data_IF_405257942346
#
_entry.id   IF_405257942346
#
_cell.length_a   1.000
_cell.length_b   1.000
_cell.length_c   1.000
_cell.angle_alpha   90.00
_cell.angle_beta   90.00
_cell.angle_gamma   90.00
#
_symmetry.space_group_name_H-M   'P 1'
#
loop_
_entity.id
_entity.type
_entity.pdbx_description
1 polymer ?
#
# COMPACT_ATOMS: atom_id res chain seq x y z
N UNK A 1 -6.00 6.33 3.69
CA UNK A 1 -5.08 5.88 4.55
C UNK A 1 -4.27 6.30 5.50
N UNK A 2 -3.58 7.21 5.04
CA UNK A 2 -2.36 8.03 6.34
C UNK A 2 -2.51 8.94 7.29
N UNK A 3 -3.81 9.67 6.61
CA UNK A 3 -4.49 11.11 7.29
C UNK A 3 -5.27 10.03 8.29
N UNK A 4 -6.23 9.19 8.33
CA UNK A 4 -6.82 8.60 9.44
C UNK A 4 -6.52 7.98 10.77
N UNK A 5 -5.44 7.63 11.43
CA UNK A 5 -4.90 8.07 12.94
C UNK A 5 -5.20 9.12 12.99
N UNK A 6 -4.28 10.64 12.25
CA UNK A 6 -4.48 11.79 13.03
C UNK A 6 -5.51 12.35 13.07
N UNK A 7 -6.58 12.11 12.18
CA UNK A 7 -7.90 11.95 12.53
C UNK A 7 -8.67 11.58 13.91
N UNK A 8 -8.37 10.25 13.68
CA UNK A 8 -8.88 9.28 14.84
C UNK A 8 -8.33 10.16 16.16
N UNK A 9 -7.25 10.40 16.42
CA UNK A 9 -6.28 10.57 17.69
C UNK A 9 -6.92 12.26 18.07
N UNK A 10 -7.18 12.88 17.04
CA UNK A 10 -7.95 14.11 17.34
C UNK A 10 -9.31 13.85 18.58
N UNK A 11 -10.04 12.99 17.70
CA UNK A 11 -11.07 13.09 18.74
C UNK A 11 -10.77 11.96 20.18
N UNK A 12 -9.67 10.95 19.98
CA UNK A 12 -8.98 10.29 20.70
C UNK A 12 -7.51 10.24 21.28
N UNK A 13 -7.73 11.52 21.70
CA UNK A 13 -5.87 11.46 21.88
C UNK A 13 -5.06 10.82 22.98
N UNK A 14 -4.22 10.57 22.27
CA UNK A 14 -3.26 9.33 23.07
C UNK A 14 -1.74 10.03 22.92
N UNK A 15 -0.80 10.04 24.37
CA UNK A 15 0.28 10.55 24.23
C UNK A 15 1.23 9.98 23.10
N UNK A 16 2.01 10.52 22.59
CA UNK A 16 3.00 10.14 21.38
C UNK A 16 2.10 10.14 19.62
N UNK A 17 1.25 10.32 19.80
CA UNK A 17 0.29 10.48 18.64
C UNK A 17 0.08 12.04 17.72
N UNK A 18 0.67 11.80 16.52
CA UNK A 18 -0.09 12.82 16.14
C UNK A 18 -1.53 13.16 15.39
N UNK A 19 -1.26 14.21 15.80
CA UNK A 19 -3.33 14.98 15.88
C UNK A 19 -3.13 15.46 14.09
N UNK A 20 -4.70 15.86 13.50
CA UNK A 20 -4.79 16.56 12.51
C UNK A 20 -4.47 18.03 12.69
N UNK A 21 -5.16 18.19 13.61
CA UNK A 21 -4.71 19.64 14.12
C UNK A 21 -3.45 19.94 14.61
N UNK A 22 -2.70 19.13 15.12
CA UNK A 22 -1.34 19.25 15.01
C UNK A 22 -0.26 19.18 14.35
N UNK A 23 -0.47 18.98 13.12
CA UNK A 23 -0.01 18.60 11.64
C UNK A 23 -0.35 20.10 11.14
N UNK A 24 -1.59 20.39 11.18
CA UNK A 24 -2.33 21.83 10.48
C UNK A 24 -1.37 23.63 11.18
N UNK A 25 -1.18 23.08 12.43
CA UNK A 25 -0.43 23.72 13.29
C UNK A 25 1.19 24.32 13.23
N UNK A 26 1.44 23.00 12.52
CA UNK A 26 3.11 22.97 12.80
C UNK A 26 3.79 23.02 11.13
N UNK A 27 4.74 23.51 11.20
CA UNK A 27 5.37 23.48 9.65
C UNK A 27 5.60 22.29 8.97
N UNK A 28 6.17 21.56 9.84
CA UNK A 28 6.35 20.09 9.84
C UNK A 28 5.29 19.64 9.05
N UNK A 29 4.15 19.08 9.69
CA UNK A 29 2.92 19.22 9.69
C UNK A 29 2.14 19.41 8.30
N UNK A 30 2.31 20.80 8.09
CA UNK A 30 1.99 21.66 6.46
C UNK A 30 2.99 20.73 5.61
N UNK A 31 3.94 20.53 5.29
CA UNK A 31 4.91 20.35 4.48
C UNK A 31 4.32 18.70 4.24
N UNK A 32 4.28 17.83 5.00
CA UNK A 32 3.26 16.28 5.15
C UNK A 32 2.30 16.55 4.41
N UNK A 33 0.96 17.37 4.80
CA UNK A 33 0.03 17.56 4.24
C UNK A 33 -0.30 18.09 2.72
N UNK A 34 0.69 18.95 2.31
CA UNK A 34 1.25 19.49 1.43
C UNK A 34 1.51 18.05 0.44
N UNK A 35 2.42 17.72 0.68
CA UNK A 35 3.18 16.34 -0.07
C UNK A 35 2.12 15.34 -0.11
N UNK A 36 1.06 15.30 1.14
CA UNK A 36 -0.03 14.37 0.31
C UNK A 36 -0.47 14.78 -0.51
N UNK A 37 -1.56 16.00 -0.52
CA UNK A 37 -1.93 16.71 -1.79
C UNK A 37 -1.55 16.41 -3.11
N UNK A 38 0.04 16.66 -3.50
CA UNK A 38 0.57 16.78 -4.60
C UNK A 38 0.86 15.11 -4.70
N UNK A 39 0.48 14.14 -3.68
CA UNK A 39 0.88 12.51 -3.92
C UNK A 39 -0.83 12.54 -4.94
N UNK A 40 -1.61 12.73 -4.64
CA UNK A 40 -3.21 12.35 -5.00
C UNK A 40 -3.15 13.16 -6.47
N UNK A 41 -2.58 14.41 -6.78
CA UNK A 41 -2.63 15.10 -7.70
C UNK A 41 -1.89 14.02 -8.80
N UNK A 42 -0.71 13.62 -8.26
CA UNK A 42 0.37 12.79 -9.08
C UNK A 42 -0.41 11.33 -9.40
N UNK A 43 -0.91 10.29 -9.14
CA UNK A 43 -2.42 9.37 -8.82
C UNK A 43 -3.31 10.09 -10.05
N UNK A 44 -3.81 11.33 -9.63
CA UNK A 44 -4.58 11.51 -10.84
C UNK A 44 -4.52 11.50 -12.40
N UNK A 45 -3.04 12.45 -12.42
CA UNK A 45 -2.30 11.88 -13.40
C UNK A 45 -1.60 11.09 -14.02
N UNK A 46 -1.44 10.04 -13.23
CA UNK A 46 -0.81 8.40 -13.74
C UNK A 46 -2.25 7.83 -14.10
N UNK A 47 -3.01 7.68 -13.83
CA UNK A 47 -4.56 7.40 -13.58
C UNK A 47 -4.93 8.21 -15.29
N UNK A 48 -5.29 8.96 -15.21
CA UNK A 48 -5.23 9.87 -16.81
C UNK A 48 -4.34 9.31 -17.72
N UNK A 49 -2.95 8.83 -17.69
CA UNK A 49 -2.51 8.28 -17.84
C UNK A 49 -2.44 6.99 -18.56
N UNK A 50 -3.31 6.19 -17.58
CA UNK A 50 -3.70 4.84 -17.70
C UNK A 50 -4.66 5.31 -19.05
N UNK A 51 -5.99 5.56 -18.61
CA UNK A 51 -7.01 5.88 -19.60
C UNK A 51 -6.53 6.35 -21.12
N UNK A 52 -5.63 6.85 -20.95
CA UNK A 52 -5.03 7.36 -22.76
C UNK A 52 -4.06 6.19 -23.28
N UNK A 53 -3.80 5.33 -21.91
CA UNK A 53 -2.88 3.96 -22.76
C UNK A 53 -4.15 3.24 -23.35
N UNK A 54 -5.08 2.89 -22.42
CA UNK A 54 -6.35 2.23 -22.96
C UNK A 54 -7.05 2.50 -24.19
N UNK A 55 -6.84 4.03 -24.28
CA UNK A 55 -7.96 4.55 -25.26
C UNK A 55 -7.04 4.40 -26.67
N UNK A 56 -5.54 4.47 -26.84
CA UNK A 56 -4.72 4.15 -27.87
C UNK A 56 -4.47 2.35 -28.01
N UNK A 57 -4.50 2.19 -27.43
CA UNK A 57 -4.24 0.53 -27.61
C UNK A 57 -5.50 -0.11 -28.40
N UNK A 58 -6.87 0.26 -27.87
CA UNK A 58 -8.04 0.28 -28.35
C UNK A 58 -8.08 0.52 -29.54
N UNK A 59 -7.99 2.21 -30.38
CA UNK A 59 -7.92 2.68 -31.09
C UNK A 59 -6.81 1.81 -32.15
N UNK A 60 -5.52 1.22 -31.76
CA UNK A 60 -4.95 0.41 -32.41
C UNK A 60 -4.92 -1.22 -32.68
N UNK A 61 -6.43 -1.44 -32.19
CA UNK A 61 -6.69 -2.91 -32.35
C UNK A 61 -5.79 -3.75 -31.74
N UNK A 62 -5.09 -2.97 -30.66
CA UNK A 62 -4.08 -4.13 -29.98
C UNK A 62 -4.72 -4.84 -28.63
N UNK A 63 -5.73 -3.99 -28.29
CA UNK A 63 -7.18 -4.79 -27.43
C UNK A 63 -8.28 -4.79 -27.70
N UNK A 64 -9.04 -6.00 -27.74
CA UNK A 64 -10.03 -5.73 -27.86
C UNK A 64 -11.24 -5.21 -27.16
N UNK A 65 -12.24 -4.45 -27.50
CA UNK A 65 -13.37 -3.81 -26.72
C UNK A 65 -14.62 -4.76 -25.77
N UNK A 66 -13.11 -5.08 -24.78
CA UNK A 66 -13.73 -5.64 -23.60
C UNK A 66 -13.96 -4.85 -22.52
N UNK A 67 -15.08 -4.18 -22.63
CA UNK A 67 -16.07 -4.16 -21.20
C UNK A 67 -17.63 -3.10 -21.39
N UNK A 68 -18.17 -4.16 -22.27
CA UNK A 68 -19.62 -2.89 -22.25
C UNK A 68 -20.56 -3.46 -20.63
N UNK A 69 -19.78 -3.75 -19.63
CA UNK A 69 -20.28 -3.97 -18.51
C UNK A 69 -19.59 -3.59 -17.34
N UNK A 70 -18.75 -2.70 -17.79
CA UNK A 70 -18.44 -1.34 -16.61
C UNK A 70 -19.12 -0.77 -16.05
N UNK A 71 -19.60 -1.33 -14.42
CA UNK A 71 -20.70 -0.52 -14.12
C UNK A 71 -19.68 0.51 -13.16
N UNK A 72 -19.43 1.88 -13.72
CA UNK A 72 -18.59 2.81 -12.98
C UNK A 72 -19.28 3.29 -11.79
N UNK A 73 -19.97 3.28 -11.18
CA UNK A 73 -20.89 3.67 -10.40
C UNK A 73 -20.40 2.89 -9.05
N UNK A 74 -20.80 1.35 -9.37
CA UNK A 74 -19.59 0.32 -8.45
C UNK A 74 -18.38 0.21 -7.89
N UNK A 75 -17.31 0.59 -9.40
CA UNK A 75 -16.31 0.56 -9.06
C UNK A 75 -15.88 1.81 -8.22
N UNK A 76 -16.10 2.91 -8.43
CA UNK A 76 -16.12 4.19 -7.11
C UNK A 76 -16.54 3.63 -5.99
N UNK A 77 -17.52 3.09 -5.85
CA UNK A 77 -18.10 2.66 -4.81
C UNK A 77 -17.16 1.65 -3.96
N UNK A 78 -16.58 0.77 -4.76
CA UNK A 78 -15.79 -0.17 -4.30
C UNK A 78 -14.32 0.19 -3.63
N UNK A 79 -13.52 1.02 -4.95
CA UNK A 79 -12.63 1.72 -4.56
C UNK A 79 -12.48 2.66 -2.77
N UNK A 80 -13.84 3.51 -2.90
CA UNK A 80 -13.42 3.94 -1.78
C UNK A 80 -13.81 2.97 -0.61
N UNK A 81 -14.88 2.12 -0.81
CA UNK A 81 -15.02 1.45 0.60
C UNK A 81 -13.55 0.64 1.16
N UNK A 82 -12.86 0.77 -0.27
CA UNK A 82 -11.42 -0.43 -0.67
C UNK A 82 -10.14 0.42 0.56
N UNK A 83 -10.66 1.78 0.10
CA UNK A 83 -9.64 2.68 0.51
C UNK A 83 -9.62 3.20 1.77
N UNK A 84 -10.66 3.25 2.64
CA UNK A 84 -11.26 3.28 3.91
C UNK A 84 -10.58 2.36 4.76
N UNK A 85 -11.23 0.69 3.88
CA UNK A 85 -10.66 -0.14 4.92
C UNK A 85 -8.77 -0.70 4.87
N UNK A 86 -8.64 -0.22 3.96
CA UNK A 86 -7.21 0.12 3.75
C UNK A 86 -6.45 0.83 4.87
N UNK A 87 -6.79 1.91 4.94
CA UNK A 87 -6.86 2.53 5.82
C UNK A 87 -6.43 1.84 7.35
N UNK A 88 -7.72 1.11 7.60
CA UNK A 88 -7.38 -0.04 9.06
C UNK A 88 -6.07 -0.48 8.98
N UNK A 89 -5.73 -1.14 7.91
CA UNK A 89 -4.32 -1.70 8.33
C UNK A 89 -3.40 -0.84 9.05
N UNK A 90 -2.89 0.48 8.20
CA UNK A 90 -2.29 1.30 9.11
C UNK A 90 -2.81 1.96 10.75
N UNK A 91 -4.06 1.96 10.83
CA UNK A 91 -4.35 2.13 11.99
C UNK A 91 -4.15 1.23 13.04
N UNK A 92 -4.43 -0.37 12.41
CA UNK A 92 -3.90 -1.45 13.42
C UNK A 92 -2.58 -1.32 14.01
N UNK A 93 -1.47 -1.04 12.97
CA UNK A 93 -0.24 -1.15 12.83
C UNK A 93 0.37 0.36 13.68
N UNK A 94 -0.37 1.29 14.38
CA UNK A 94 -0.65 2.38 14.98
C UNK A 94 -1.12 1.90 15.98
N UNK A 95 -1.66 1.10 16.06
CA UNK A 95 -2.47 0.67 17.68
C UNK A 95 -1.44 -0.04 18.22
N UNK A 96 -0.89 -1.11 17.79
CA UNK A 96 0.27 -1.84 17.89
C UNK A 96 1.63 -1.67 18.20
N UNK A 97 1.96 -0.39 17.96
CA UNK A 97 3.04 0.02 18.32
C UNK A 97 3.78 -0.18 19.67
N UNK A 98 2.77 -0.35 20.96
CA UNK A 98 3.10 -0.61 21.65
C UNK A 98 3.53 -2.32 22.31
N UNK A 99 3.24 -2.87 21.00
CA UNK A 99 4.20 -4.49 21.06
C UNK A 99 4.89 -4.40 21.02
N UNK A 100 5.45 -3.15 19.49
CA UNK A 100 6.71 -3.40 18.78
C UNK A 100 7.56 -2.71 19.96
N UNK A 101 7.33 -1.37 20.63
CA UNK A 101 7.72 -1.19 21.73
C UNK A 101 8.64 -2.13 22.73
N UNK A 102 7.97 -2.54 23.12
CA UNK A 102 8.07 -3.89 24.49
C UNK A 102 8.99 -4.94 23.83
N UNK A 103 9.16 -4.95 22.55
CA UNK A 103 9.81 -6.02 21.87
C UNK A 103 11.42 -5.79 21.66
N UNK A 104 11.07 -4.16 20.87
CA UNK A 104 12.39 -3.09 20.83
C UNK A 104 13.22 -3.28 22.38
N UNK A 105 12.61 -2.79 23.56
CA UNK A 105 12.99 -2.56 24.71
C UNK A 105 13.64 -3.74 25.13
N UNK A 106 12.96 -4.95 24.83
CA UNK A 106 13.48 -6.21 25.49
C UNK A 106 15.30 -6.78 24.94
N UNK A 107 15.21 -6.30 22.99
CA UNK A 107 15.77 -6.60 22.49
C UNK A 107 17.49 -5.63 22.96
N UNK A 108 17.12 -4.26 22.86
CA UNK A 108 17.72 -3.65 23.60
C UNK A 108 18.53 -3.97 24.81
N UNK A 109 17.81 -4.30 25.65
CA UNK A 109 18.48 -4.75 26.97
C UNK A 109 19.33 -5.69 26.73
N UNK A 110 19.18 -7.00 25.82
CA UNK A 110 20.18 -7.96 25.75
C UNK A 110 21.21 -7.41 24.63
N UNK A 111 21.33 -6.47 23.69
CA UNK A 111 21.90 -5.97 22.60
C UNK A 111 22.30 -4.05 22.77
N UNK A 112 23.40 -4.47 23.88
CA UNK A 112 23.98 -2.88 24.27
C UNK A 112 24.35 -2.60 23.07
N UNK A 113 24.63 -1.17 22.79
CA UNK A 113 24.79 -0.59 21.71
C UNK A 113 24.01 -0.89 20.25
N UNK A 114 23.87 -1.67 19.85
CA UNK A 114 22.94 -1.94 18.55
C UNK A 114 22.22 -1.54 17.92
N UNK A 115 21.21 -0.20 18.25
CA UNK A 115 20.33 0.57 18.37
C UNK A 115 18.89 -0.61 18.26
N UNK A 116 18.00 0.37 17.26
CA UNK A 116 17.18 -0.17 17.35
C UNK A 116 16.31 -1.82 16.93
N UNK A 117 15.71 -2.62 17.59
CA UNK A 117 15.35 -3.97 16.81
C UNK A 117 14.65 -3.68 15.65
N UNK A 118 15.42 -4.00 14.33
CA UNK A 118 15.24 -4.32 13.04
C UNK A 118 13.53 -4.98 12.63
N UNK A 119 13.10 -5.81 13.80
CA UNK A 119 11.82 -6.74 13.60
C UNK A 119 10.95 -6.14 14.33
N UNK A 120 10.77 -5.34 15.28
CA UNK A 120 10.33 -5.10 16.46
C UNK A 120 8.52 -4.97 15.76
N UNK A 121 8.46 -4.16 14.22
CA UNK A 121 7.13 -4.52 14.06
C UNK A 121 6.32 -5.90 13.69
N UNK A 122 7.33 -6.76 13.53
CA UNK A 122 7.03 -7.83 12.93
C UNK A 122 6.00 -8.16 13.79
N UNK A 123 5.96 -8.04 15.30
CA UNK A 123 5.39 -8.30 16.67
C UNK A 123 3.81 -8.07 16.14
N UNK A 124 3.71 -6.92 16.08
CA UNK A 124 2.61 -6.19 15.72
C UNK A 124 1.71 -7.02 14.17
N UNK A 125 2.43 -6.97 12.95
CA UNK A 125 2.22 -7.85 11.51
C UNK A 125 1.40 -8.84 12.29
N UNK A 126 2.31 -10.31 12.94
CA UNK A 126 1.63 -11.01 13.60
C UNK A 126 0.10 -11.24 13.85
N UNK A 127 -0.20 -10.24 14.96
CA UNK A 127 -1.65 -9.97 15.48
C UNK A 127 -2.51 -9.49 13.82
N UNK A 128 -2.20 -8.44 13.26
CA UNK A 128 -3.15 -7.63 12.46
C UNK A 128 -3.26 -8.81 11.05
N UNK A 129 -2.14 -9.59 10.66
CA UNK A 129 -2.63 -10.29 9.37
C UNK A 129 -3.50 -11.53 9.91
N UNK A 130 -4.12 -12.27 10.98
CA UNK A 130 -5.03 -12.91 11.67
C UNK A 130 -6.15 -12.36 11.24
N UNK A 131 -6.82 -11.13 10.98
CA UNK A 131 -7.97 -10.41 10.58
C UNK A 131 -7.82 -10.50 8.99
N UNK A 132 -6.93 -10.10 8.54
CA UNK A 132 -6.80 -10.59 7.28
C UNK A 132 -7.23 -11.90 6.49
N UNK A 133 -6.51 -12.89 7.16
CA UNK A 133 -6.31 -14.28 7.35
C UNK A 133 -7.70 -15.04 7.78
N UNK A 134 -8.21 -14.47 8.81
CA UNK A 134 -9.85 -14.97 8.93
C UNK A 134 -10.50 -14.40 8.20
N UNK A 135 -10.93 -13.90 7.71
CA UNK A 135 -12.04 -12.95 6.79
C UNK A 135 -11.68 -13.57 5.18
N UNK A 136 -10.75 -13.68 4.96
CA UNK A 136 -10.16 -14.59 3.74
C UNK A 136 -10.19 -15.35 3.28
N UNK A 137 -9.54 -16.43 4.59
CA UNK A 137 -10.22 -18.11 4.55
C UNK A 137 -11.49 -18.47 4.81
N UNK A 138 -12.01 -18.32 5.46
CA UNK A 138 -13.89 -18.09 5.78
C UNK A 138 -14.42 -17.42 4.35
N UNK A 139 -14.30 -16.55 3.68
CA UNK A 139 -14.56 -16.42 2.51
C UNK A 139 -14.75 -17.92 1.03
N UNK A 140 -12.95 -17.67 1.04
CA UNK A 140 -12.39 -18.79 0.33
C UNK A 140 -13.49 -20.22 0.52
N UNK A 141 -13.21 -20.42 1.88
CA UNK A 141 -14.14 -21.55 2.19
C UNK A 141 -15.57 -22.11 1.90
N UNK A 142 -16.29 -20.70 2.09
CA UNK A 142 -18.03 -20.23 1.71
C UNK A 142 -17.87 -20.68 0.07
N UNK A 143 -16.85 -19.73 -0.73
CA UNK A 143 -17.04 -19.64 -1.83
C UNK A 143 -16.55 -21.78 -2.64
N UNK A 144 -15.77 -22.08 -1.96
CA UNK A 144 -14.91 -23.42 -2.50
C UNK A 144 -16.62 -24.59 -2.05
N UNK A 145 -17.19 -24.62 -0.86
CA UNK A 145 -18.55 -24.89 -0.95
C UNK A 145 -19.85 -24.52 -1.83
N UNK A 146 -19.75 -23.43 -2.05
CA UNK A 146 -21.11 -23.01 -2.84
C UNK A 146 -20.79 -23.04 -4.70
N UNK A 147 -19.29 -23.26 -5.10
CA UNK A 147 -18.93 -23.35 -6.32
C UNK A 147 -18.65 -25.23 -6.21
N UNK A 148 -18.68 -25.78 -5.10
CA UNK A 148 -18.17 -27.45 -5.21
C UNK A 148 -17.09 -27.58 -5.81
N UNK A 149 -16.10 -26.47 -5.49
CA UNK A 149 -14.26 -27.14 -5.71
C UNK A 149 -13.29 -27.36 -4.94
N UNK A 150 -14.18 -27.98 -4.00
CA UNK A 150 -12.68 -28.90 -3.01
C UNK A 150 -12.33 -29.60 -3.52
N UNK A 151 -12.88 -30.39 -4.80
CA UNK A 151 -12.24 -31.78 -5.55
C UNK A 151 -10.78 -30.90 -6.08
N UNK A 152 -10.67 -29.84 -6.43
CA UNK A 152 -9.80 -29.01 -6.86
C UNK A 152 -8.30 -29.44 -6.08
N UNK A 153 -8.90 -29.48 -5.08
CA UNK A 153 -7.22 -29.02 -3.71
C UNK A 153 -6.59 -31.02 -4.03
N UNK A 154 -7.64 -31.99 -4.50
CA UNK A 154 -6.81 -33.18 -4.98
C UNK A 154 -6.51 -33.67 -6.54
N UNK A 155 -7.33 -32.78 -7.06
CA UNK A 155 -7.03 -33.14 -8.45
C UNK A 155 -5.80 -33.72 -8.97
N UNK A 156 -5.36 -34.54 -9.31
CA UNK A 156 -3.90 -35.11 -9.35
C UNK A 156 -3.85 -34.93 -11.31
N UNK A 157 -4.41 -34.38 -11.76
CA UNK A 157 -4.51 -34.19 -13.24
C UNK A 157 -3.97 -32.62 -13.27
N UNK A 158 -3.79 -32.27 -12.24
CA UNK A 158 -3.18 -30.85 -12.08
C UNK A 158 -2.20 -31.07 -11.84
N UNK A 159 -1.63 -29.41 -11.47
CA UNK A 159 0.41 -29.75 -11.27
C UNK A 159 0.42 -29.18 -9.78
N UNK A 160 -0.38 -30.09 -8.55
CA UNK A 160 -1.00 -29.56 -7.40
C UNK A 160 0.10 -28.40 -6.25
N UNK A 161 1.56 -29.26 -6.59
CA UNK A 161 2.63 -29.17 -5.84
C UNK A 161 2.96 -27.82 -6.67
N UNK A 162 3.33 -27.24 -7.84
CA UNK A 162 3.21 -26.44 -8.31
C UNK A 162 2.50 -25.37 -7.91
N UNK A 163 1.01 -25.59 -7.99
CA UNK A 163 0.69 -24.18 -7.48
C UNK A 163 0.70 -23.75 -6.26
N UNK A 164 0.91 -24.66 -5.50
CA UNK A 164 1.33 -24.35 -4.24
C UNK A 164 1.97 -23.64 -4.07
N UNK A 165 3.62 -23.65 -4.60
CA UNK A 165 4.69 -23.56 -4.36
C UNK A 165 4.63 -21.96 -4.90
N UNK A 166 3.79 -21.62 -6.08
CA UNK A 166 2.99 -20.63 -6.72
C UNK A 166 2.43 -19.69 -5.54
N UNK A 167 1.12 -20.43 -5.35
CA UNK A 167 0.67 -19.26 -4.55
C UNK A 167 1.39 -18.73 -2.80
N UNK A 168 2.55 -19.98 -2.43
CA UNK A 168 3.43 -19.71 -1.47
C UNK A 168 4.57 -18.13 -1.54
N UNK A 169 4.59 -18.12 -2.82
CA UNK A 169 5.78 -17.39 -3.21
C UNK A 169 5.19 -16.25 -3.88
N UNK A 170 3.72 -16.07 -4.20
CA UNK A 170 3.00 -14.90 -4.04
C UNK A 170 2.76 -14.34 -2.89
N UNK A 171 2.15 -15.22 -1.71
CA UNK A 171 2.08 -14.63 -0.38
C UNK A 171 3.25 -14.57 0.26
N UNK A 172 4.26 -15.30 0.17
CA UNK A 172 5.47 -14.58 1.03
C UNK A 172 5.97 -12.98 -0.06
N UNK A 173 6.03 -12.95 -1.36
CA UNK A 173 6.72 -11.15 -1.94
C UNK A 173 5.31 -10.79 -1.57
N UNK A 174 4.27 -10.79 -1.29
CA UNK A 174 3.18 -10.02 -0.75
C UNK A 174 3.51 -9.43 0.85
N UNK A 175 3.97 -10.50 1.46
CA UNK A 175 4.05 -9.69 2.86
C UNK A 175 5.71 -9.69 3.09
N UNK A 176 6.78 -9.88 2.14
CA UNK A 176 8.06 -8.83 2.73
C UNK A 176 8.19 -7.71 1.89
N UNK A 177 6.84 -7.43 1.17
CA UNK A 177 6.43 -5.99 1.36
C UNK A 177 6.17 -5.08 2.86
N UNK A 178 5.26 -5.89 3.67
CA UNK A 178 5.91 -5.36 4.90
C UNK A 178 6.53 -5.49 5.93
N UNK A 179 7.66 -6.41 5.39
CA UNK A 179 8.62 -6.83 6.22
C UNK A 179 9.54 -5.76 5.47
N UNK A 180 9.95 -5.35 4.69
CA UNK A 180 10.73 -4.42 4.38
C UNK A 180 10.51 -2.97 4.83
N UNK A 181 9.09 -2.55 4.36
CA UNK A 181 8.38 -1.83 5.41
C UNK A 181 9.04 -1.44 6.65
N UNK A 182 8.80 -2.19 7.73
CA UNK A 182 8.97 -2.55 9.33
C UNK A 182 10.26 -2.31 9.24
N UNK A 183 11.13 -2.67 8.68
CA UNK A 183 12.51 -2.25 8.58
C UNK A 183 12.80 -0.83 8.57
N UNK A 184 11.98 -0.43 7.32
CA UNK A 184 12.49 1.20 7.25
C UNK A 184 11.89 1.75 7.97
N UNK A 185 10.37 1.52 8.64
CA UNK A 185 9.99 2.78 9.75
C UNK A 185 10.95 2.71 10.85
N UNK A 186 11.33 1.77 11.54
CA UNK A 186 12.04 1.22 12.65
C UNK A 186 13.22 2.02 12.84
N UNK A 187 13.75 2.44 11.34
CA UNK A 187 15.23 3.64 11.00
C UNK A 187 14.33 5.20 11.38
N UNK A 188 13.30 5.53 10.43
CA UNK A 188 12.60 6.69 10.26
C UNK A 188 12.01 7.27 11.64
N UNK A 189 11.26 6.51 12.45
CA UNK A 189 10.86 6.71 13.83
C UNK A 189 9.87 7.44 13.92
N UNK A 190 8.81 7.74 12.26
CA UNK A 190 7.85 8.29 12.18
C UNK A 190 6.94 7.88 11.66
N UNK A 191 5.83 6.57 12.11
CA UNK A 191 4.80 5.94 11.58
C UNK A 191 3.97 6.79 10.16
N UNK A 192 3.40 8.25 10.54
CA UNK A 192 2.87 8.53 9.67
C UNK A 192 2.96 8.60 8.32
N UNK A 193 4.57 9.31 8.23
CA UNK A 193 5.11 9.40 6.99
C UNK A 193 5.37 8.31 6.35
N UNK A 194 5.75 7.54 7.25
CA UNK A 194 6.66 6.03 6.87
C UNK A 194 5.56 5.46 5.58
N UNK A 195 4.58 5.11 6.29
CA UNK A 195 3.31 4.85 5.65
C UNK A 195 2.49 5.52 4.17
N UNK A 196 3.27 6.77 4.16
CA UNK A 196 2.83 7.49 2.66
C UNK A 196 4.18 7.13 2.25
N UNK A 197 5.31 7.20 2.13
CA UNK A 197 6.48 7.08 1.51
C UNK A 197 6.20 5.42 1.49
N UNK A 198 5.85 4.85 1.72
CA UNK A 198 5.38 2.89 1.08
C UNK A 198 4.83 3.42 0.53
N UNK A 199 3.66 3.93 -0.02
CA UNK A 199 2.39 4.07 -0.86
C UNK A 199 3.24 4.66 -2.07
N UNK A 200 3.64 5.54 -2.25
CA UNK A 200 4.23 6.26 -3.26
C UNK A 200 5.39 5.72 -4.15
N UNK A 201 6.46 4.67 -3.05
CA UNK A 201 7.36 4.01 -3.57
C UNK A 201 6.44 2.90 -4.07
N UNK A 202 5.58 2.52 -3.85
CA UNK A 202 4.77 1.20 -4.22
C UNK A 202 4.39 1.82 -5.79
N UNK A 203 3.48 2.74 -6.10
CA UNK A 203 2.58 3.27 -7.31
C UNK A 203 4.09 3.70 -8.12
N UNK A 204 5.62 4.29 -7.57
CA UNK A 204 6.40 4.47 -8.61
C UNK A 204 7.16 3.54 -9.03
N UNK A 205 7.11 2.25 -8.06
CA UNK A 205 8.00 0.88 -8.93
C UNK A 205 6.83 -0.28 -9.97
N UNK A 206 5.91 -0.15 -9.30
CA UNK A 206 4.49 -0.05 -10.37
C UNK A 206 4.99 0.27 -11.56
N UNK A 207 4.48 1.20 -12.26
CA UNK A 207 4.57 2.39 -12.81
C UNK A 207 5.90 2.02 -13.84
N UNK A 208 7.35 1.68 -12.65
CA UNK A 208 8.36 1.28 -13.34
C UNK A 208 8.64 0.22 -14.20
N UNK A 209 8.11 -1.09 -13.42
CA UNK A 209 8.04 -2.11 -13.80
C UNK A 209 6.79 -2.53 -15.00
N UNK A 210 5.52 -1.52 -15.48
CA UNK A 210 4.92 -1.46 -16.58
C UNK A 210 5.44 -1.28 -17.67
N UNK A 211 6.68 0.03 -17.16
CA UNK A 211 7.40 0.52 -18.45
C UNK A 211 8.64 -0.50 -18.78
N UNK A 212 9.28 -1.43 -17.92
CA UNK A 212 9.89 -2.21 -18.57
C UNK A 212 9.33 -3.57 -19.32
N UNK A 213 8.22 -4.20 -18.78
CA UNK A 213 6.73 -5.10 -19.14
C UNK A 213 6.61 -4.76 -20.59
N UNK A 214 6.83 -3.74 -21.00
CA UNK A 214 7.04 -3.22 -22.63
C UNK A 214 5.18 -2.79 -22.43
N UNK A 215 4.49 -2.58 -21.47
CA UNK A 215 3.05 -2.29 -21.72
C UNK A 215 2.94 -1.36 -22.48
N UNK A 216 3.68 -0.39 -22.24
CA UNK A 216 3.23 1.03 -23.05
C UNK A 216 4.07 0.90 -24.38
N UNK A 217 4.49 0.02 -25.13
CA UNK A 217 4.34 -0.30 -26.48
C UNK A 217 3.09 0.09 -27.21
N UNK A 218 3.42 0.93 -28.67
CA UNK A 218 2.06 1.51 -28.75
C UNK A 218 1.56 2.35 -28.73
N UNK A 219 1.84 2.93 -27.52
CA UNK A 219 0.94 4.03 -27.18
C UNK A 219 1.08 5.66 -27.76
N UNK A 220 0.19 6.86 -27.32
CA UNK A 220 1.09 7.95 -28.06
C UNK A 220 2.13 8.54 -27.03
N UNK A 221 2.57 9.43 -27.50
CA UNK A 221 3.85 10.33 -26.73
C UNK A 221 3.13 10.97 -25.89
N UNK A 222 2.01 11.43 -25.99
CA UNK A 222 0.90 12.29 -25.02
C UNK A 222 0.47 11.30 -23.88
N UNK A 223 0.31 9.98 -24.13
CA UNK A 223 0.19 9.52 -23.23
C UNK A 223 1.61 9.13 -22.09
N UNK A 224 2.38 8.61 -22.99
CA UNK A 224 3.74 8.38 -21.98
C UNK A 224 4.09 9.68 -21.37
N UNK A 225 3.82 10.54 -22.27
CA UNK A 225 4.39 12.56 -21.33
C UNK A 225 3.75 12.42 -20.03
N UNK A 226 2.60 12.25 -19.91
CA UNK A 226 1.38 12.13 -18.60
C UNK A 226 1.84 10.98 -17.99
N UNK A 227 2.23 10.39 -17.79
CA UNK A 227 2.52 9.06 -17.20
C UNK A 227 3.80 9.54 -16.75
N UNK A 228 4.89 9.98 -17.31
CA UNK A 228 6.55 10.41 -16.91
C UNK A 228 5.78 11.32 -15.91
N UNK A 229 5.02 12.67 -16.29
CA UNK A 229 4.66 14.00 -15.24
C UNK A 229 4.53 13.18 -14.14
N UNK A 230 2.97 12.63 -14.27
CA UNK A 230 2.33 11.54 -12.83
C UNK A 230 3.66 11.26 -12.00
N UNK A 231 4.47 10.56 -12.20
CA UNK A 231 5.81 9.67 -11.55
C UNK A 231 6.52 10.96 -11.38
N UNK A 232 7.19 11.72 -11.51
CA UNK A 232 8.05 12.93 -11.32
C UNK A 232 6.91 14.22 -10.31
N UNK A 233 5.34 13.89 -10.92
CA UNK A 233 4.67 14.54 -9.41
C UNK A 233 4.71 14.02 -7.72
N UNK A 234 4.53 12.49 -8.32
CA UNK A 234 5.08 11.66 -6.86
C UNK A 234 6.74 11.29 -6.78
N UNK A 235 7.38 11.56 -7.03
CA UNK A 235 8.90 11.80 -6.78
C UNK A 235 9.18 13.41 -6.11
N UNK A 236 8.13 14.39 -6.68
CA UNK A 236 8.17 15.46 -5.81
C UNK A 236 6.96 15.18 -4.80
N UNK A 237 5.78 14.97 -4.17
CA UNK A 237 5.45 14.23 -3.46
C UNK A 237 6.22 13.62 -2.14
N UNK A 238 7.21 12.64 -2.49
CA UNK A 238 8.24 11.73 -1.17
C UNK A 238 8.80 12.58 -1.10
N UNK A 239 9.47 13.96 -1.73
CA UNK A 239 10.53 14.54 -1.18
C UNK A 239 10.03 15.29 -0.53
N UNK A 240 8.54 15.85 -0.48
CA UNK A 240 7.99 17.08 0.20
C UNK A 240 7.59 16.46 1.53
N UNK A 241 7.07 15.17 1.78
CA UNK A 241 6.96 14.44 2.82
C UNK A 241 8.00 14.24 3.50
N UNK A 242 8.98 13.84 2.91
CA UNK A 242 10.33 13.31 3.76
C UNK A 242 11.34 15.07 4.65
N UNK A 243 11.11 15.78 3.43
CA UNK A 243 11.40 17.38 4.04
C UNK A 243 10.73 17.45 5.29
N UNK A 244 9.32 17.11 4.88
CA UNK A 244 8.75 17.95 6.40
C UNK A 244 8.66 17.09 7.71
N UNK A 245 8.85 15.77 7.62
CA UNK A 245 9.78 14.65 8.41
C UNK A 245 10.92 15.39 9.19
N UNK A 246 11.48 15.62 8.40
CA UNK A 246 13.44 16.32 8.98
C UNK A 246 13.53 17.80 9.30
N UNK A 247 11.92 18.11 9.60
CA UNK A 247 11.84 19.13 10.51
C UNK A 247 11.08 18.82 11.77
N UNK A 248 10.61 17.63 11.89
CA UNK A 248 10.13 17.20 13.08
C UNK A 248 11.13 17.10 14.34
#
# INVERSE_FOLDING_TARGET
>A
GSIIPSVYYNFFPAEGKDTITGMLNSSWGQMVLLGILVCVVGIIICGRAGTLKERDLTANKQIENENKEYRFGLGILVAIVSGVLSACFNFGIEAGKSMADIANAAWQAQHPGQGNFLYSNNVTYIVILWGGLSTNFIWCMILNARNKTFSNYTDGKTPLLKNYIFSALAGTTWFLQFFFYGMGESKLGNGASSWILHMASIILIANLWGLVLKEWKGVSKKAVGTLVAGILTIVLSVLLVGYGNSLK
#
